data_IF_329138328922
#
_entry.id   IF_329138328922
#
_cell.length_a   1.000
_cell.length_b   1.000
_cell.length_c   1.000
_cell.angle_alpha   90.00
_cell.angle_beta   90.00
_cell.angle_gamma   90.00
#
_symmetry.space_group_name_H-M   'P 1'
#
loop_
_entity.id
_entity.type
_entity.pdbx_description
1 polymer ?
#
# COMPACT_ATOMS: atom_id res chain seq x y z
N UNK A 1 -30.00 -61.72 -47.80
CA UNK A 1 -28.54 -61.65 -46.90
C UNK A 1 -28.43 -59.94 -46.97
N UNK A 2 -28.18 -59.73 -45.17
CA UNK A 2 -28.80 -58.23 -44.62
C UNK A 2 -27.66 -57.52 -45.02
N UNK A 3 -27.63 -56.06 -45.58
CA UNK A 3 -27.21 -54.94 -45.54
C UNK A 3 -26.92 -54.42 -44.08
N UNK A 4 -25.86 -54.43 -43.49
CA UNK A 4 -25.78 -53.97 -42.13
C UNK A 4 -25.06 -52.16 -42.09
N UNK A 5 -25.59 -51.63 -41.27
CA UNK A 5 -25.47 -50.53 -41.08
C UNK A 5 -23.60 -50.10 -40.85
N UNK A 6 -22.50 -49.64 -41.48
CA UNK A 6 -21.78 -49.25 -41.31
C UNK A 6 -21.52 -48.11 -40.38
N UNK A 7 -21.08 -48.23 -39.03
CA UNK A 7 -20.56 -47.79 -37.98
C UNK A 7 -19.46 -46.55 -38.32
N UNK A 8 -20.31 -45.12 -38.11
CA UNK A 8 -19.28 -44.30 -38.12
C UNK A 8 -18.68 -43.82 -37.01
N UNK A 9 -17.34 -44.14 -36.70
CA UNK A 9 -16.31 -44.22 -35.41
C UNK A 9 -16.42 -42.34 -35.55
N UNK A 10 -16.93 -41.49 -34.47
CA UNK A 10 -16.34 -40.61 -33.95
C UNK A 10 -14.93 -41.00 -33.19
N UNK A 11 -13.90 -40.34 -33.58
CA UNK A 11 -13.04 -39.89 -33.16
C UNK A 11 -12.58 -39.08 -31.56
N UNK A 12 -12.89 -39.79 -30.88
CA UNK A 12 -13.16 -38.73 -29.37
C UNK A 12 -11.32 -38.38 -28.89
N UNK A 13 -11.23 -37.10 -29.43
CA UNK A 13 -10.07 -36.23 -28.97
C UNK A 13 -9.42 -36.46 -27.33
N UNK A 14 -9.11 -38.01 -27.01
CA UNK A 14 -9.45 -38.21 -25.54
C UNK A 14 -7.58 -37.50 -25.20
N UNK A 15 -6.69 -36.95 -25.87
CA UNK A 15 -5.14 -36.26 -25.52
C UNK A 15 -5.38 -34.84 -25.08
N UNK A 16 -6.57 -33.92 -25.72
CA UNK A 16 -6.31 -32.78 -24.99
C UNK A 16 -7.42 -33.09 -23.79
N UNK A 17 -8.51 -33.77 -23.32
CA UNK A 17 -9.31 -33.70 -22.08
C UNK A 17 -8.20 -33.60 -20.78
N UNK A 18 -7.60 -34.73 -21.06
CA UNK A 18 -6.39 -34.82 -19.45
C UNK A 18 -5.06 -33.42 -19.75
N UNK A 19 -5.38 -33.03 -20.60
CA UNK A 19 -4.01 -32.22 -20.89
C UNK A 19 -4.34 -30.79 -20.51
N UNK A 20 -6.08 -30.38 -20.94
CA UNK A 20 -6.33 -29.36 -20.88
C UNK A 20 -6.69 -28.65 -19.10
N UNK A 21 -6.59 -29.85 -18.45
CA UNK A 21 -6.87 -29.70 -16.96
C UNK A 21 -5.52 -29.09 -15.83
N UNK A 22 -4.20 -29.39 -16.10
CA UNK A 22 -2.99 -28.97 -15.98
C UNK A 22 -2.53 -27.92 -17.00
N UNK A 23 -3.36 -27.46 -17.58
CA UNK A 23 -3.01 -26.40 -18.70
C UNK A 23 -3.27 -25.32 -17.95
N UNK A 24 -4.96 -25.39 -18.09
CA UNK A 24 -5.91 -24.15 -17.30
C UNK A 24 -5.40 -24.14 -16.11
N UNK A 25 -4.84 -25.43 -15.00
CA UNK A 25 -4.08 -24.79 -13.19
C UNK A 25 -2.86 -24.17 -13.74
N UNK A 26 -1.94 -24.31 -14.40
CA UNK A 26 -0.79 -23.10 -15.02
C UNK A 26 -1.42 -22.27 -15.56
N UNK A 27 -2.58 -22.07 -16.43
CA UNK A 27 -2.80 -20.66 -16.44
C UNK A 27 -3.05 -19.40 -15.27
N UNK A 28 -4.34 -20.46 -14.38
CA UNK A 28 -4.88 -19.50 -13.61
C UNK A 28 -3.57 -19.60 -12.75
N UNK A 29 -2.91 -20.29 -12.10
CA UNK A 29 -1.49 -20.12 -11.53
C UNK A 29 -0.57 -18.99 -11.76
N UNK A 30 -0.87 -18.75 -13.10
CA UNK A 30 0.22 -17.67 -13.59
C UNK A 30 -0.41 -16.61 -13.48
N UNK A 31 -1.95 -16.86 -13.56
CA UNK A 31 -2.15 -15.44 -13.54
C UNK A 31 -2.39 -14.68 -12.31
N UNK A 32 -2.88 -15.42 -11.39
CA UNK A 32 -2.98 -15.28 -9.75
C UNK A 32 -1.64 -14.49 -9.19
N UNK A 33 -0.61 -15.44 -9.54
CA UNK A 33 0.87 -14.94 -9.34
C UNK A 33 1.00 -13.44 -9.81
N UNK A 34 0.79 -13.09 -11.25
CA UNK A 34 1.45 -11.63 -12.27
C UNK A 34 0.13 -10.79 -11.04
N UNK A 35 -0.98 -11.08 -11.12
CA UNK A 35 -1.87 -9.84 -10.00
C UNK A 35 -1.29 -9.89 -8.74
N UNK A 36 -0.76 -10.77 -7.92
CA UNK A 36 -0.38 -10.66 -6.45
C UNK A 36 0.53 -9.51 -6.65
N UNK A 37 1.76 -10.28 -8.06
CA UNK A 37 2.56 -9.37 -7.92
C UNK A 37 2.26 -7.36 -8.11
N UNK A 38 1.26 -7.32 -9.33
CA UNK A 38 1.03 -5.96 -9.49
C UNK A 38 0.28 -5.24 -8.70
N UNK A 39 0.31 -5.96 -7.53
CA UNK A 39 -0.51 -5.12 -6.03
C UNK A 39 0.28 -5.03 -5.48
N UNK A 40 1.50 -5.23 -5.67
CA UNK A 40 2.37 -5.17 -3.93
C UNK A 40 2.90 -3.70 -4.44
N UNK A 41 2.07 -3.42 -2.48
CA UNK A 41 2.82 -2.10 -2.49
C UNK A 41 4.79 -1.77 -2.56
N UNK A 42 4.96 -0.71 -2.13
CA UNK A 42 6.31 -0.33 -2.22
C UNK A 42 6.57 0.20 -0.85
N UNK A 43 7.49 -0.78 0.08
CA UNK A 43 8.00 -0.52 1.06
C UNK A 43 8.98 0.39 1.37
N UNK A 44 8.61 1.37 2.77
CA UNK A 44 10.10 2.75 2.55
C UNK A 44 10.01 2.52 4.01
N UNK A 45 11.22 3.07 4.55
CA UNK A 45 11.65 3.13 6.04
C UNK A 45 11.53 4.50 5.84
N UNK A 46 11.04 5.05 7.41
CA UNK A 46 10.23 6.44 7.68
C UNK A 46 10.86 6.75 9.16
N UNK A 47 12.11 7.29 9.22
CA UNK A 47 12.78 7.72 11.02
C UNK A 47 11.57 8.65 11.18
N UNK A 48 11.16 8.57 12.49
CA UNK A 48 10.40 9.62 13.29
C UNK A 48 11.43 9.42 14.70
N UNK A 49 11.45 10.92 15.32
CA UNK A 49 12.26 11.11 17.11
C UNK A 49 11.20 10.44 17.38
N UNK A 50 10.02 10.36 17.45
CA UNK A 50 9.35 9.78 18.84
C UNK A 50 7.90 9.09 17.90
N UNK A 51 8.02 7.45 18.59
CA UNK A 51 7.10 6.40 18.43
C UNK A 51 5.51 6.94 19.08
N UNK A 52 5.27 7.95 20.00
CA UNK A 52 3.84 7.82 20.73
C UNK A 52 3.13 8.22 19.88
N UNK A 53 2.38 7.12 19.95
CA UNK A 53 0.92 7.06 19.48
C UNK A 53 0.74 6.20 17.93
N UNK A 54 2.30 5.68 17.58
CA UNK A 54 2.46 4.97 16.55
C UNK A 54 2.38 3.68 16.36
N UNK A 55 1.31 2.91 16.02
CA UNK A 55 0.98 1.33 15.76
C UNK A 55 0.75 0.41 14.67
N UNK A 56 2.33 -0.28 15.08
CA UNK A 56 2.03 -1.26 13.53
C UNK A 56 0.65 -1.99 13.10
N UNK A 57 0.67 -2.26 11.75
CA UNK A 57 -0.67 -2.64 11.10
C UNK A 57 -2.01 -1.38 11.23
N UNK A 58 -1.91 -0.39 12.42
CA UNK A 58 -3.21 -0.06 12.37
C UNK A 58 -3.20 1.61 11.98
N UNK A 59 -2.06 2.08 12.44
CA UNK A 59 -1.23 3.13 12.06
C UNK A 59 -1.72 3.20 9.87
N UNK A 60 -2.37 4.65 9.44
CA UNK A 60 -2.57 4.87 8.23
C UNK A 60 -1.69 6.20 8.09
N UNK A 61 -1.17 5.85 6.19
CA UNK A 61 -0.89 7.04 5.89
C UNK A 61 -1.56 7.32 4.83
N UNK A 62 -1.56 9.01 5.25
CA UNK A 62 -2.60 10.00 4.68
C UNK A 62 -1.90 10.92 3.78
N UNK A 63 -2.40 10.92 2.21
CA UNK A 63 -2.59 12.17 1.75
C UNK A 63 -4.10 12.80 1.46
N UNK A 64 -3.98 14.12 2.43
CA UNK A 64 -5.10 14.78 2.29
C UNK A 64 -6.29 14.10 2.71
N UNK A 65 -6.31 13.46 3.74
CA UNK A 65 -7.53 12.36 4.39
C UNK A 65 -7.91 11.35 3.59
N UNK A 66 -7.07 11.07 2.75
CA UNK A 66 -6.99 9.48 1.51
C UNK A 66 -6.04 8.54 2.04
N UNK A 67 -6.17 7.38 2.53
CA UNK A 67 -5.61 6.33 2.93
C UNK A 67 -4.52 6.03 1.80
N UNK A 68 -3.00 6.25 1.59
CA UNK A 68 -2.40 6.07 0.59
C UNK A 68 -1.08 4.81 0.74
N UNK A 69 -1.18 4.45 2.46
CA UNK A 69 -0.68 3.59 2.68
C UNK A 69 -0.97 3.23 4.02
N UNK A 70 0.07 2.29 4.92
CA UNK A 70 0.05 1.99 6.26
C UNK A 70 1.31 1.23 6.74
N UNK A 71 1.37 1.18 7.70
CA UNK A 71 2.62 0.85 8.89
C UNK A 71 2.78 -0.72 9.22
N UNK A 72 3.40 -1.21 8.41
CA UNK A 72 3.65 -2.17 8.58
C UNK A 72 4.34 -2.78 10.04
N UNK A 73 5.74 -2.40 10.28
CA UNK A 73 6.60 -2.52 11.26
C UNK A 73 6.83 -1.26 11.34
N UNK A 74 7.33 -1.32 13.33
CA UNK A 74 7.65 -1.00 13.87
C UNK A 74 9.16 -0.91 14.40
N UNK A 75 10.43 -0.30 14.22
CA UNK A 75 11.71 -0.84 15.27
C UNK A 75 12.29 0.36 15.63
N UNK A 76 12.82 0.39 16.62
CA UNK A 76 13.81 0.88 17.23
C UNK A 76 14.88 1.50 16.51
N UNK A 77 15.10 2.34 16.70
CA UNK A 77 16.41 2.67 15.66
C UNK A 77 17.65 2.55 16.58
N UNK A 78 19.11 2.28 15.78
CA UNK A 78 20.24 1.45 16.25
C UNK A 78 20.61 2.75 17.38
N UNK A 79 20.56 3.78 17.12
CA UNK A 79 21.50 4.93 18.44
C UNK A 79 19.85 5.17 19.11
N UNK A 80 19.21 4.20 19.91
CA UNK A 80 17.86 4.40 20.49
C UNK A 80 17.18 5.97 20.55
N UNK A 81 17.54 6.87 19.28
CA UNK A 81 17.16 8.08 19.78
C UNK A 81 16.11 8.58 19.18
N UNK A 82 14.96 7.50 18.38
CA UNK A 82 13.52 7.59 17.51
C UNK A 82 13.72 6.03 17.38
N UNK A 83 12.16 6.06 16.55
CA UNK A 83 12.21 4.77 15.93
C UNK A 83 11.90 4.62 13.92
N UNK A 84 12.32 3.49 13.41
CA UNK A 84 11.96 3.71 12.24
C UNK A 84 11.06 2.43 12.04
N UNK A 85 9.70 3.47 11.45
CA UNK A 85 8.32 2.79 10.89
C UNK A 85 8.68 2.61 9.57
N UNK A 86 8.50 1.01 9.24
CA UNK A 86 8.02 0.29 8.07
C UNK A 86 6.88 0.54 7.44
N UNK A 87 6.48 1.50 6.18
CA UNK A 87 5.33 1.41 5.41
C UNK A 87 5.61 1.17 4.30
N UNK A 88 4.11 0.65 4.06
CA UNK A 88 3.92 -0.43 2.89
C UNK A 88 3.04 0.91 2.01
N UNK A 89 3.62 1.44 1.04
CA UNK A 89 2.84 2.58 0.09
C UNK A 89 2.06 2.36 -1.02
N UNK A 90 0.92 2.69 -1.41
CA UNK A 90 0.51 2.09 -2.35
C UNK A 90 1.14 2.23 -3.70
N UNK A 91 1.16 1.15 -4.62
CA UNK A 91 2.17 1.33 -6.46
C UNK A 91 1.98 2.88 -7.02
N UNK A 92 0.40 3.13 -6.63
CA UNK A 92 0.44 4.71 -7.59
C UNK A 92 1.53 5.73 -7.03
N UNK A 93 1.58 5.49 -5.73
CA UNK A 93 2.37 6.51 -4.61
C UNK A 93 3.82 6.51 -4.97
N UNK A 94 4.37 5.19 -5.77
CA UNK A 94 5.89 4.84 -5.92
C UNK A 94 6.29 6.28 -6.50
N UNK A 95 5.90 6.82 -7.97
CA UNK A 95 6.44 7.78 -8.50
C UNK A 95 6.66 9.49 -7.82
N UNK A 96 6.07 9.55 -6.59
CA UNK A 96 6.03 10.75 -5.90
C UNK A 96 6.23 10.81 -4.58
N UNK A 97 7.21 9.66 -4.43
CA UNK A 97 8.40 9.02 -3.33
C UNK A 97 9.96 9.41 -3.66
N UNK A 98 9.66 11.06 -3.44
CA UNK A 98 11.39 11.70 -4.23
C UNK A 98 11.65 12.38 -3.16
N UNK A 99 12.92 12.61 -3.07
CA UNK A 99 13.71 13.29 -1.79
C UNK A 99 13.02 14.75 -1.28
N UNK A 100 11.60 15.13 -2.22
CA UNK A 100 11.15 16.44 -1.92
C UNK A 100 9.81 15.93 -0.65
N UNK A 101 9.79 14.42 -1.02
CA UNK A 101 8.48 13.77 0.09
C UNK A 101 8.97 14.26 1.74
N UNK A 102 7.41 14.68 1.93
CA UNK A 102 7.51 15.36 3.56
C UNK A 102 6.63 13.87 4.06
N UNK A 103 7.40 13.63 5.51
CA UNK A 103 5.76 12.84 6.36
C UNK A 103 6.34 13.29 7.83
N UNK A 104 4.69 13.38 8.32
CA UNK A 104 5.09 13.94 9.50
C UNK A 104 3.84 13.29 10.33
N UNK A 105 3.69 13.02 11.72
CA UNK A 105 2.78 12.35 12.65
C UNK A 105 2.00 13.63 12.83
N UNK A 106 0.56 13.35 13.01
CA UNK A 106 -0.74 14.01 13.08
C UNK A 106 -1.08 13.78 14.35
N UNK A 107 -0.80 13.80 15.39
CA UNK A 107 -1.67 13.72 16.59
C UNK A 107 -3.67 14.50 16.66
N UNK A 108 -4.39 13.64 16.89
CA UNK A 108 -5.74 14.76 17.11
C UNK A 108 -5.48 15.23 18.75
N UNK A 109 -5.63 16.21 18.64
CA UNK A 109 -6.08 17.24 19.73
C UNK A 109 -7.32 16.38 20.45
N UNK A 110 -7.55 16.12 21.50
CA UNK A 110 -8.81 16.33 22.43
C UNK A 110 -9.55 17.34 22.60
N UNK A 111 -10.14 17.78 22.77
CA UNK A 111 -11.15 18.81 23.12
C UNK A 111 -12.15 18.59 23.62
N UNK A 112 -11.86 18.78 25.14
CA UNK A 112 -13.80 18.44 25.75
C UNK A 112 -14.90 19.03 25.58
N UNK A 113 -14.67 19.98 25.05
CA UNK A 113 -15.60 20.85 24.73
C UNK A 113 -16.56 20.18 23.14
N UNK A 114 -17.40 19.91 23.71
CA UNK A 114 -18.82 19.36 22.73
C UNK A 114 -18.59 17.74 22.70
N UNK A 115 -19.48 17.16 23.51
CA UNK A 115 -19.57 15.66 23.67
C UNK A 115 -21.09 15.49 22.53
N UNK A 116 -20.81 15.81 21.39
CA UNK A 116 -21.73 15.04 20.94
C UNK A 116 -21.19 14.21 19.42
N UNK A 117 -21.47 12.86 19.75
CA UNK A 117 -20.66 12.22 18.59
C UNK A 117 -19.36 11.44 19.17
N UNK A 118 -19.75 10.24 19.90
CA UNK A 118 -18.57 9.27 20.47
C UNK A 118 -18.05 8.55 19.09
N UNK A 119 -18.51 8.51 18.20
CA UNK A 119 -17.90 8.07 16.85
C UNK A 119 -16.44 9.13 16.33
N UNK A 120 -16.38 9.92 16.70
CA UNK A 120 -14.95 10.73 16.43
C UNK A 120 -13.72 10.37 17.31
N UNK A 121 -13.60 9.54 18.54
CA UNK A 121 -12.68 9.75 19.46
C UNK A 121 -11.53 8.08 18.71
N UNK A 122 -12.10 7.83 17.56
CA UNK A 122 -11.30 6.45 17.25
C UNK A 122 -10.68 7.07 16.22
N UNK A 123 -10.17 8.96 15.85
CA UNK A 123 -9.78 9.11 15.39
C UNK A 123 -7.94 8.67 15.56
N UNK A 124 -7.25 7.73 15.98
CA UNK A 124 -6.14 7.07 15.67
C UNK A 124 -5.17 8.12 15.07
N UNK A 125 -4.03 8.05 15.92
CA UNK A 125 -2.89 8.41 15.32
C UNK A 125 -2.17 7.94 14.13
N UNK A 126 -2.06 9.23 12.74
CA UNK A 126 -1.88 8.99 11.65
C UNK A 126 -0.84 9.73 11.03
N UNK A 127 -0.48 8.98 10.40
CA UNK A 127 0.78 9.32 9.40
C UNK A 127 0.54 10.30 8.44
N UNK A 128 0.86 11.94 7.70
CA UNK A 128 0.50 12.57 7.19
C UNK A 128 2.03 12.63 6.14
N UNK A 129 1.33 12.67 4.48
CA UNK A 129 2.42 12.93 3.59
C UNK A 129 2.19 14.11 2.48
N UNK A 130 3.27 14.35 2.66
CA UNK A 130 3.03 15.48 0.92
C UNK A 130 4.28 15.41 -0.11
N UNK A 131 3.51 14.63 -0.86
CA UNK A 131 4.10 13.71 -1.77
C UNK A 131 4.44 14.79 -3.32
N UNK A 132 6.08 14.67 -3.74
CA UNK A 132 6.61 15.44 -4.43
C UNK A 132 6.58 14.39 -5.64
N UNK A 133 6.36 14.59 -7.07
CA UNK A 133 6.88 13.63 -8.14
C UNK A 133 8.22 14.24 -8.60
N UNK A 134 9.15 12.97 -8.63
CA UNK A 134 10.90 13.34 -8.61
C UNK A 134 11.02 12.03 -9.65
N UNK A 135 12.51 12.46 -9.98
CA UNK A 135 13.32 11.49 -11.40
C UNK A 135 13.66 10.30 -10.37
N UNK A 136 14.05 10.26 -9.21
CA UNK A 136 14.69 9.19 -8.72
C UNK A 136 13.86 8.80 -7.23
N UNK A 137 13.27 7.96 -7.28
CA UNK A 137 12.42 6.82 -5.67
C UNK A 137 13.53 7.04 -4.82
N UNK A 138 13.07 7.24 -3.78
CA UNK A 138 13.96 7.22 -2.53
C UNK A 138 12.74 6.17 -1.12
N UNK A 139 13.67 5.78 -0.55
CA UNK A 139 13.00 4.83 -0.02
C UNK A 139 13.20 4.81 1.39
N UNK A 140 14.14 5.86 2.01
CA UNK A 140 14.69 6.50 3.37
C UNK A 140 14.35 7.94 3.58
N UNK A 141 13.09 8.14 4.86
CA UNK A 141 12.52 9.45 4.88
C UNK A 141 12.75 9.70 6.19
N UNK A 142 13.35 10.87 6.11
CA UNK A 142 12.88 11.14 7.90
C UNK A 142 11.43 12.12 8.00
N UNK A 143 10.85 12.01 8.93
CA UNK A 143 9.95 12.49 9.69
C UNK A 143 10.21 13.70 10.36
N UNK A 144 8.80 14.86 9.55
CA UNK A 144 9.06 16.06 10.03
C UNK A 144 8.43 16.41 11.66
N UNK A 145 8.92 17.20 12.68
CA UNK A 145 8.34 17.39 13.57
C UNK A 145 6.90 17.58 13.43
N UNK A 146 6.52 18.65 12.42
CA UNK A 146 5.29 19.42 12.72
C UNK A 146 4.98 19.69 11.13
N UNK A 147 3.99 19.95 10.74
CA UNK A 147 3.25 19.68 9.34
C UNK A 147 4.02 21.21 8.49
N UNK A 148 4.30 20.86 7.73
CA UNK A 148 5.18 21.60 6.80
C UNK A 148 4.17 23.21 6.19
N UNK A 149 4.39 25.11 6.95
CA UNK A 149 3.87 25.56 6.85
C UNK A 149 3.06 25.97 5.09
N UNK A 150 3.87 25.59 4.76
CA UNK A 150 2.92 25.80 3.15
C UNK A 150 3.10 24.33 2.03
N UNK A 151 1.95 23.36 1.89
CA UNK A 151 1.85 22.35 1.05
C UNK A 151 2.44 22.91 -0.76
N UNK A 152 3.52 21.64 -0.89
CA UNK A 152 4.24 22.00 -2.27
C UNK A 152 3.36 22.40 -3.38
N UNK A 153 3.21 23.70 -4.06
CA UNK A 153 2.09 23.73 -5.09
C UNK A 153 1.18 24.95 -4.72
N UNK A 154 1.48 26.13 -3.49
CA UNK A 154 0.91 27.84 -3.27
C UNK A 154 1.89 28.58 -4.71
N UNK A 155 1.03 28.81 -5.98
CA UNK A 155 1.84 29.83 -6.85
C UNK A 155 2.07 31.53 -6.34
N UNK A 156 1.48 31.67 -5.19
CA UNK A 156 1.38 32.84 -4.84
C UNK A 156 1.57 33.19 -3.07
N UNK A 157 2.72 32.99 -2.96
CA UNK A 157 3.45 33.71 -1.56
C UNK A 157 4.88 34.42 -2.37
N UNK A 158 5.14 35.94 -2.83
CA UNK A 158 5.89 36.82 -3.14
C UNK A 158 5.13 37.88 -1.97
#
# INVERSE_FOLDING_TARGET
>A
MSDLPSPKKHKTSNWSAIWVLPLVALAIGAWLGWRAYDQAGVLIQVRFESSDGIQAKKTEVLYKGIAVGKVVALDVSEDIKGVVATIEMDKEARQYLSKGTRFWLVKPRVSLAGVTGLETLVSGVYIAVDPVKGEKEERNFTALKQPPPFPTGCPACT
#
